data_IF_289738400727
#
_entry.id   IF_289738400727
#
_cell.length_a   1.000
_cell.length_b   1.000
_cell.length_c   1.000
_cell.angle_alpha   90.00
_cell.angle_beta   90.00
_cell.angle_gamma   90.00
#
_symmetry.space_group_name_H-M   'P 1'
#
loop_
_entity.id
_entity.type
_entity.pdbx_description
1 polymer ?
#
# COMPACT_ATOMS: atom_id res chain seq x y z
N UNK A 1 4.79 5.60 22.12
CA UNK A 1 4.85 4.45 21.29
C UNK A 1 6.48 4.23 20.57
N UNK A 2 6.46 3.23 20.86
CA UNK A 2 7.74 3.09 19.79
C UNK A 2 7.82 3.44 18.11
N UNK A 3 8.29 4.26 17.76
CA UNK A 3 8.49 4.42 16.31
C UNK A 3 8.79 3.26 15.21
N UNK A 4 9.04 2.06 15.80
CA UNK A 4 9.15 0.59 14.98
C UNK A 4 7.92 -0.02 14.85
N UNK A 5 6.86 -0.04 15.80
CA UNK A 5 5.68 -0.28 16.13
C UNK A 5 4.57 0.66 14.85
N UNK A 6 4.81 1.64 15.24
CA UNK A 6 3.98 2.22 14.15
C UNK A 6 4.63 2.36 12.59
N UNK A 7 5.91 2.34 12.08
CA UNK A 7 6.01 1.73 11.50
C UNK A 7 5.43 0.85 10.61
N UNK A 8 5.55 -0.14 11.13
CA UNK A 8 4.78 -1.27 11.09
C UNK A 8 3.55 -1.53 10.46
N UNK A 9 2.68 -0.89 11.63
CA UNK A 9 1.28 -0.79 11.45
C UNK A 9 1.40 -0.22 9.98
N UNK A 10 1.78 0.62 9.59
CA UNK A 10 1.77 1.59 8.38
C UNK A 10 1.75 1.30 7.05
N UNK A 11 3.01 -0.04 7.39
CA UNK A 11 3.71 -0.64 6.19
C UNK A 11 1.97 -2.30 6.24
N UNK A 12 1.22 -2.05 7.36
CA UNK A 12 0.56 -2.76 7.30
C UNK A 12 -1.09 -2.20 6.66
N UNK A 13 -1.28 -1.12 6.99
CA UNK A 13 -2.22 -0.09 6.09
C UNK A 13 -2.03 -0.06 4.51
N UNK A 14 -0.87 0.18 4.48
CA UNK A 14 -0.24 0.15 2.46
C UNK A 14 -0.46 -1.16 2.10
N UNK A 15 -0.07 -1.87 2.84
CA UNK A 15 -0.50 -3.27 2.14
C UNK A 15 -1.80 -3.85 2.07
N UNK A 16 -2.76 -3.55 3.57
CA UNK A 16 -4.44 -3.23 3.35
C UNK A 16 -5.14 -3.02 1.93
N UNK A 17 -4.40 -1.38 1.78
CA UNK A 17 -5.13 -0.59 0.62
C UNK A 17 -4.93 -1.33 -1.11
N UNK A 18 -3.15 -1.75 -1.13
CA UNK A 18 -3.30 -2.28 -2.34
C UNK A 18 -4.27 -3.50 -2.41
N UNK A 19 -4.52 -4.73 -1.01
CA UNK A 19 -5.62 -5.67 -1.55
C UNK A 19 -6.65 -4.84 -1.87
N UNK A 20 -7.58 -3.82 -1.19
CA UNK A 20 -8.37 -3.25 -1.82
C UNK A 20 -8.50 -2.99 -3.18
N UNK A 21 -7.08 -2.93 -3.51
CA UNK A 21 -7.05 -2.02 -4.94
C UNK A 21 -7.32 -3.20 -5.76
N UNK A 22 -7.02 -4.52 -5.03
CA UNK A 22 -6.61 -5.02 -6.08
C UNK A 22 -8.11 -6.25 -6.24
N UNK A 23 -8.68 -6.00 -5.36
CA UNK A 23 -10.54 -6.88 -4.95
C UNK A 23 -11.39 -5.86 -5.92
N UNK A 24 -11.31 -4.98 -6.18
CA UNK A 24 -11.92 -3.55 -6.75
C UNK A 24 -10.98 -3.68 -7.95
N UNK A 25 -10.34 -4.11 -8.50
CA UNK A 25 -10.05 -4.53 -9.90
C UNK A 25 -10.05 -5.55 -10.73
N UNK A 26 -9.95 -6.83 -10.01
CA UNK A 26 -10.28 -8.00 -10.82
C UNK A 26 -11.54 -8.83 -10.25
N UNK A 27 -11.95 -8.51 -9.16
CA UNK A 27 -13.30 -9.33 -8.38
C UNK A 27 -14.41 -8.52 -8.70
N UNK A 28 -14.08 -7.24 -8.65
CA UNK A 28 -15.08 -5.59 -9.14
C UNK A 28 -15.37 -5.64 -10.25
N UNK A 29 -14.34 -5.83 -11.28
CA UNK A 29 -14.29 -5.88 -12.95
C UNK A 29 -13.56 -4.09 -13.15
N UNK A 30 -13.52 -3.42 -12.05
CA UNK A 30 -13.30 -2.00 -11.89
C UNK A 30 -11.95 -1.46 -13.32
N UNK A 31 -11.40 -2.02 -13.71
CA UNK A 31 -10.23 -1.96 -14.37
C UNK A 31 -9.06 -3.19 -14.89
N UNK A 32 -8.48 -3.17 -16.11
CA UNK A 32 -8.13 -3.83 -16.92
C UNK A 32 -7.18 -4.94 -16.14
N UNK A 33 -6.28 -5.95 -16.19
CA UNK A 33 -5.67 -6.88 -15.30
C UNK A 33 -4.35 -5.80 -14.98
N UNK A 34 -4.20 -5.37 -15.78
CA UNK A 34 -3.00 -4.82 -16.11
C UNK A 34 -3.08 -3.26 -15.52
N UNK A 35 -3.98 -2.51 -15.39
CA UNK A 35 -4.37 -1.26 -14.61
C UNK A 35 -4.51 -1.95 -12.85
N UNK A 36 -5.27 -2.91 -13.09
CA UNK A 36 -4.99 -3.44 -11.52
C UNK A 36 -3.59 -3.70 -10.88
N UNK A 37 -2.67 -4.31 -11.11
CA UNK A 37 -1.45 -4.80 -11.32
C UNK A 37 -0.74 -3.35 -10.83
N UNK A 38 -0.72 -2.84 -11.93
CA UNK A 38 -0.08 -1.23 -11.97
C UNK A 38 -0.64 -0.28 -10.52
N UNK A 39 -1.73 -0.66 -10.20
CA UNK A 39 -2.53 0.21 -9.38
C UNK A 39 -1.62 -0.21 -7.57
N UNK A 40 -2.26 -1.65 -7.83
CA UNK A 40 -1.48 -2.85 -6.63
C UNK A 40 -0.13 -2.00 -5.97
N UNK A 41 0.67 -2.52 -7.21
CA UNK A 41 1.96 -2.08 -6.99
C UNK A 41 2.00 -0.71 -6.52
N UNK A 42 1.63 0.11 -7.27
CA UNK A 42 1.68 1.88 -6.98
C UNK A 42 1.42 2.29 -5.75
N UNK A 43 0.68 2.00 -5.09
CA UNK A 43 0.13 1.75 -4.08
C UNK A 43 1.05 1.64 -3.08
N UNK A 44 1.45 0.00 -3.22
CA UNK A 44 2.64 -0.72 -2.58
C UNK A 44 4.06 0.35 -2.20
N UNK A 45 4.20 0.66 -3.35
CA UNK A 45 5.78 1.05 -3.59
C UNK A 45 5.51 2.21 -2.77
N UNK A 46 4.68 3.20 -3.56
CA UNK A 46 4.69 5.03 -3.17
C UNK A 46 4.03 4.60 -1.76
N UNK A 47 2.96 4.16 -1.16
CA UNK A 47 3.05 4.11 0.19
C UNK A 47 4.41 3.52 0.83
N UNK A 48 4.68 2.61 0.73
CA UNK A 48 5.74 2.54 1.64
C UNK A 48 7.43 3.21 1.87
N UNK A 49 7.53 3.72 0.69
CA UNK A 49 8.35 4.60 0.55
C UNK A 49 7.97 6.10 1.39
N UNK A 50 6.50 6.59 1.73
CA UNK A 50 6.29 7.71 2.19
C UNK A 50 6.57 7.12 4.02
N UNK A 51 5.86 5.95 4.21
CA UNK A 51 5.79 5.76 5.35
C UNK A 51 7.47 5.58 5.78
N UNK A 52 8.33 5.22 5.46
CA UNK A 52 9.66 5.43 5.63
C UNK A 52 10.03 6.60 5.53
N UNK A 53 9.80 7.38 4.44
CA UNK A 53 10.52 8.89 4.85
C UNK A 53 9.50 9.58 5.65
N UNK A 54 8.28 9.46 6.43
CA UNK A 54 7.71 10.47 7.13
C UNK A 54 8.18 9.08 8.72
N UNK A 55 8.14 8.27 8.97
CA UNK A 55 9.11 7.23 10.16
C UNK A 55 10.67 6.93 10.14
N UNK A 56 11.18 7.24 9.56
CA UNK A 56 12.15 7.38 9.46
C UNK A 56 12.87 8.46 11.03
N UNK A 57 13.65 7.68 11.66
CA UNK A 57 14.11 8.22 12.99
C UNK A 57 15.71 9.19 12.56
N UNK A 58 15.43 10.42 12.72
CA UNK A 58 16.81 11.02 12.25
C UNK A 58 17.46 11.14 13.68
#
# INVERSE_FOLDING_TARGET
MDFRNKRRELHGVVGGLGVVAGIAGFVGGAWPAGTTITLMFGIWIVGATLVNLFTDPR
#
